data_IF_421896323279
#
_entry.id   IF_421896323279
#
_cell.length_a   1.000
_cell.length_b   1.000
_cell.length_c   1.000
_cell.angle_alpha   90.00
_cell.angle_beta   90.00
_cell.angle_gamma   90.00
#
_symmetry.space_group_name_H-M   'P 1'
#
loop_
_entity.id
_entity.type
_entity.pdbx_description
1 polymer ?
#
# COMPACT_ATOMS: atom_id res chain seq x y z
N UNK A 1 0.43 -24.14 22.93
CA UNK A 1 1.14 -23.99 22.00
C UNK A 1 2.21 -23.04 22.08
N UNK A 2 3.47 -22.71 21.60
CA UNK A 2 4.02 -21.56 22.10
C UNK A 2 3.72 -20.38 21.81
N UNK A 3 3.68 -18.92 22.52
CA UNK A 3 3.40 -17.85 21.91
C UNK A 3 4.51 -17.15 21.89
N UNK A 4 4.70 -15.94 21.49
CA UNK A 4 6.12 -15.15 21.55
C UNK A 4 5.29 -13.59 21.52
N UNK A 5 5.99 -13.17 22.14
CA UNK A 5 6.05 -11.62 22.57
C UNK A 5 5.75 -11.14 21.18
N UNK A 6 5.12 -10.11 20.72
CA UNK A 6 4.75 -9.49 19.58
C UNK A 6 4.08 -8.25 19.63
N UNK A 7 3.38 -7.58 18.29
CA UNK A 7 2.15 -6.67 18.77
C UNK A 7 1.21 -6.98 18.17
N UNK A 8 -0.08 -6.82 18.78
CA UNK A 8 -0.96 -6.74 17.87
C UNK A 8 -2.02 -5.35 17.86
N UNK A 9 -2.76 -4.76 16.56
CA UNK A 9 -3.37 -3.46 16.53
C UNK A 9 -4.71 -3.65 16.02
N UNK A 10 -5.24 -2.25 16.14
CA UNK A 10 -6.02 -2.47 15.04
C UNK A 10 -6.36 -1.24 14.35
N UNK A 11 -6.72 -0.84 13.20
CA UNK A 11 -6.03 0.60 12.53
C UNK A 11 -7.57 0.45 11.39
N UNK A 12 -8.12 1.54 10.93
CA UNK A 12 -8.80 1.82 10.25
C UNK A 12 -7.82 2.95 8.30
N UNK A 13 -8.50 2.74 7.89
CA UNK A 13 -8.34 3.40 6.49
C UNK A 13 -9.56 3.92 6.48
N UNK A 14 -9.48 5.51 5.69
CA UNK A 14 -10.27 5.89 4.72
C UNK A 14 -10.14 6.13 3.79
N UNK A 15 -10.22 6.61 2.55
CA UNK A 15 -9.82 6.67 1.40
C UNK A 15 -11.54 7.86 0.52
N UNK A 16 -11.34 8.61 -0.14
CA UNK A 16 -12.12 9.56 -0.77
C UNK A 16 -11.43 10.25 -1.57
N UNK A 17 -12.14 10.68 -2.30
CA UNK A 17 -12.01 11.46 -3.97
C UNK A 17 -13.35 12.64 -3.98
N UNK A 18 -12.19 13.50 -4.48
CA UNK A 18 -12.94 14.87 -4.91
C UNK A 18 -12.93 15.16 -6.41
N UNK A 19 -13.69 16.28 -7.33
CA UNK A 19 -13.94 16.61 -8.70
C UNK A 19 -14.89 15.34 -9.76
N UNK A 20 -14.65 15.77 -10.68
CA UNK A 20 -15.57 15.40 -11.77
C UNK A 20 -15.35 13.79 -12.34
N UNK A 21 -14.44 13.27 -11.44
CA UNK A 21 -14.16 11.80 -12.11
C UNK A 21 -14.46 11.29 -10.21
N UNK A 22 -14.88 11.77 -9.19
CA UNK A 22 -14.66 11.30 -8.12
C UNK A 22 -15.58 9.87 -7.66
N UNK A 23 -16.46 9.78 -8.12
CA UNK A 23 -17.69 8.52 -7.99
C UNK A 23 -17.16 7.36 -7.73
N UNK A 24 -15.70 6.96 -7.65
CA UNK A 24 -15.14 5.67 -8.05
C UNK A 24 -14.16 4.70 -6.70
N UNK A 25 -13.59 6.37 -5.91
CA UNK A 25 -12.43 5.73 -4.70
C UNK A 25 -13.19 6.27 -3.27
N UNK A 26 -14.50 5.50 -2.83
CA UNK A 26 -14.65 6.11 -1.41
C UNK A 26 -14.47 4.54 -1.08
N UNK A 27 -13.70 4.60 -0.47
CA UNK A 27 -13.21 3.13 0.68
C UNK A 27 -13.48 3.32 2.33
N UNK A 28 -13.73 2.46 3.05
CA UNK A 28 -13.65 2.20 4.39
C UNK A 28 -13.12 0.87 4.96
N UNK A 29 -12.02 0.89 5.47
CA UNK A 29 -11.43 -0.42 5.81
C UNK A 29 -11.15 -0.46 7.48
N UNK A 30 -11.49 -1.68 8.15
CA UNK A 30 -11.08 -1.83 9.22
C UNK A 30 -10.30 -2.78 9.21
N UNK A 31 -8.87 -2.85 9.56
CA UNK A 31 -8.19 -3.80 9.87
C UNK A 31 -7.73 -4.44 11.20
N UNK A 32 -6.88 -5.56 11.25
CA UNK A 32 -6.85 -5.86 12.69
C UNK A 32 -4.94 -6.55 12.42
N UNK A 33 -4.39 -6.59 13.24
CA UNK A 33 -3.13 -7.01 12.70
C UNK A 33 -1.90 -8.03 13.69
N UNK A 34 -1.26 -8.79 13.35
CA UNK A 34 -0.65 -9.50 14.40
C UNK A 34 0.87 -9.59 13.70
N UNK A 35 1.99 -9.46 14.81
CA UNK A 35 3.30 -9.20 14.39
C UNK A 35 3.87 -9.65 15.15
N UNK A 36 5.00 -11.12 15.01
CA UNK A 36 5.61 -11.30 15.81
C UNK A 36 7.11 -11.84 14.99
N UNK A 37 8.35 -11.15 15.65
CA UNK A 37 9.58 -11.34 14.57
C UNK A 37 9.52 -10.85 13.07
N UNK A 38 9.67 -12.19 12.17
CA UNK A 38 9.31 -11.82 10.83
C UNK A 38 8.12 -11.59 10.44
N UNK A 39 7.35 -12.80 11.10
CA UNK A 39 5.35 -13.00 10.73
C UNK A 39 5.17 -11.91 10.87
N UNK A 40 4.10 -11.91 10.15
CA UNK A 40 2.77 -11.12 10.18
C UNK A 40 1.56 -11.25 9.40
N UNK A 41 0.17 -11.02 10.45
CA UNK A 41 -1.22 -11.25 9.71
C UNK A 41 -1.86 -10.41 9.63
N UNK A 42 -2.33 -9.46 9.03
CA UNK A 42 -3.91 -8.67 8.51
C UNK A 42 -4.72 -8.89 8.05
N UNK A 43 -5.62 -9.18 8.97
CA UNK A 43 -7.26 -9.08 8.92
C UNK A 43 -7.70 -8.18 8.72
N UNK A 44 -9.01 -8.03 7.09
CA UNK A 44 -9.80 -7.02 6.87
C UNK A 44 -11.33 -7.21 7.62
N UNK A 45 -11.41 -7.48 8.30
CA UNK A 45 -12.42 -6.93 9.34
C UNK A 45 -14.29 -6.19 8.47
N UNK A 46 -13.70 -5.31 7.90
CA UNK A 46 -14.87 -4.37 7.00
C UNK A 46 -13.88 -4.08 5.99
N UNK A 47 -14.61 -3.86 4.77
CA UNK A 47 -13.72 -3.70 3.42
C UNK A 47 -15.08 -3.10 2.60
N UNK A 48 -15.17 -2.38 2.19
CA UNK A 48 -16.15 -1.73 1.04
C UNK A 48 -15.20 -1.00 -0.05
N UNK A 49 -15.73 -1.54 -1.28
CA UNK A 49 -15.10 -0.75 -2.61
C UNK A 49 -13.36 -1.19 -2.87
N UNK A 50 -12.70 -2.08 -1.89
CA UNK A 50 -11.30 -2.40 -2.22
C UNK A 50 -11.70 -4.10 -2.96
N UNK A 51 -11.49 -4.43 -4.18
CA UNK A 51 -11.19 -5.84 -4.74
C UNK A 51 -10.29 -7.02 -4.30
N UNK A 52 -8.97 -6.43 -3.61
CA UNK A 52 -8.00 -6.93 -3.17
C UNK A 52 -8.38 -6.95 -1.79
N UNK A 53 -8.50 -5.85 -0.92
CA UNK A 53 -8.44 -6.10 0.43
C UNK A 53 -9.87 -6.44 1.01
N UNK A 54 -10.88 -7.57 0.63
CA UNK A 54 -12.36 -8.04 0.62
C UNK A 54 -12.59 -8.29 2.25
N UNK A 55 -13.89 -7.84 2.68
CA UNK A 55 -14.29 -8.21 3.88
C UNK A 55 -13.90 -9.52 4.24
N UNK A 56 -13.04 -9.86 5.44
CA UNK A 56 -12.88 -11.37 5.93
C UNK A 56 -11.62 -11.99 5.25
N UNK A 57 -11.11 -11.61 4.23
CA UNK A 57 -9.79 -11.95 4.08
C UNK A 57 -8.55 -11.25 4.73
N UNK A 58 -7.45 -11.68 4.73
CA UNK A 58 -6.20 -11.74 5.47
C UNK A 58 -5.16 -11.82 4.44
N UNK A 59 -4.11 -11.02 4.45
CA UNK A 59 -2.62 -11.12 4.10
C UNK A 59 -1.62 -11.61 5.35
N UNK A 60 -1.03 -12.20 4.36
CA UNK A 60 0.25 -13.04 5.96
C UNK A 60 1.39 -12.78 5.26
N UNK A 61 2.51 -12.79 6.39
CA UNK A 61 3.67 -13.20 5.75
C UNK A 61 4.57 -14.00 7.04
N UNK A 62 5.83 -15.09 6.25
CA UNK A 62 6.31 -15.67 7.19
C UNK A 62 8.00 -15.20 7.23
N UNK A 63 8.16 -14.30 6.24
CA UNK A 63 9.53 -13.88 6.15
C UNK A 63 9.62 -12.19 5.76
N UNK A 64 9.37 -11.42 7.06
CA UNK A 64 9.42 -9.80 6.69
C UNK A 64 8.78 -9.41 5.61
N UNK A 65 7.72 -9.78 4.70
CA UNK A 65 7.33 -9.13 3.70
C UNK A 65 7.79 -9.88 2.31
N UNK A 66 8.47 -10.16 2.32
CA UNK A 66 9.08 -10.98 1.09
C UNK A 66 8.22 -11.84 0.26
N UNK A 67 7.03 -12.80 0.84
CA UNK A 67 6.14 -13.38 0.28
C UNK A 67 5.22 -12.79 1.24
N UNK A 68 3.69 -12.14 0.26
CA UNK A 68 3.00 -12.39 0.89
C UNK A 68 1.79 -13.00 0.49
N UNK A 69 1.06 -13.84 1.19
CA UNK A 69 -0.47 -14.57 0.75
C UNK A 69 -1.66 -13.88 0.96
N UNK A 70 -2.22 -13.29 0.50
CA UNK A 70 -3.70 -13.18 0.14
C UNK A 70 -4.38 -14.86 0.29
N UNK A 71 -5.05 -14.52 2.01
CA UNK A 71 -5.86 -15.71 2.52
C UNK A 71 -7.02 -15.19 2.21
N UNK A 72 -8.60 -16.02 1.76
CA UNK A 72 -9.93 -16.58 1.81
C UNK A 72 -10.24 -17.29 2.16
N UNK A 73 -10.43 -17.14 3.59
CA UNK A 73 -11.01 -18.30 4.61
C UNK A 73 -12.65 -18.60 4.13
N UNK A 74 -13.30 -18.12 3.69
CA UNK A 74 -14.63 -18.61 2.94
C UNK A 74 -14.34 -19.57 2.11
N UNK A 75 -13.66 -19.29 1.29
CA UNK A 75 -13.35 -20.18 -0.23
C UNK A 75 -12.28 -21.32 -0.07
N UNK A 76 -11.88 -20.96 1.39
CA UNK A 76 -10.63 -22.17 2.01
C UNK A 76 -9.72 -21.80 0.74
N UNK A 77 -9.15 -20.70 0.20
CA UNK A 77 -7.76 -20.52 -0.54
C UNK A 77 -6.98 -19.77 -0.60
N UNK A 78 -5.79 -19.82 -1.07
CA UNK A 78 -4.75 -18.62 -0.69
C UNK A 78 -4.05 -18.50 -1.82
N UNK A 79 -3.62 -17.38 -2.30
CA UNK A 79 -2.77 -16.64 -4.20
C UNK A 79 -1.31 -16.38 -3.09
N UNK A 80 -0.36 -16.72 -3.46
CA UNK A 80 0.55 -16.35 -3.57
C UNK A 80 0.90 -14.95 -4.06
N UNK A 81 0.86 -13.76 -3.41
CA UNK A 81 1.18 -12.72 -3.98
C UNK A 81 2.74 -12.33 -4.45
N UNK A 82 3.03 -12.49 -5.12
CA UNK A 82 4.20 -12.13 -5.69
C UNK A 82 4.53 -10.70 -6.15
N UNK A 83 4.39 -9.64 -5.38
CA UNK A 83 4.75 -8.53 -6.13
C UNK A 83 5.63 -8.37 -6.92
N UNK A 84 6.94 -8.64 -6.79
CA UNK A 84 8.07 -8.70 -7.69
C UNK A 84 7.89 -9.01 -9.15
N UNK A 85 6.96 -10.31 -8.99
CA UNK A 85 6.61 -10.88 -10.32
C UNK A 85 5.31 -10.27 -10.81
N UNK A 86 4.62 -9.57 -10.07
CA UNK A 86 3.83 -8.86 -10.08
C UNK A 86 4.51 -7.49 -11.39
N UNK A 87 4.83 -6.28 -10.75
CA UNK A 87 5.91 -5.56 -11.16
C UNK A 87 6.53 -5.26 -12.36
N UNK A 88 7.13 -6.89 -12.09
CA UNK A 88 7.76 -7.15 -13.25
C UNK A 88 6.55 -7.36 -14.80
N UNK A 89 6.11 -7.91 -14.56
CA UNK A 89 4.90 -8.19 -15.46
C UNK A 89 3.78 -6.61 -15.63
N UNK A 90 3.56 -5.56 -14.77
CA UNK A 90 3.26 -4.25 -14.89
C UNK A 90 4.75 -3.58 -15.78
N UNK A 91 6.21 -3.87 -15.78
CA UNK A 91 7.11 -3.34 -15.97
C UNK A 91 7.13 -3.80 -18.14
N UNK A 92 7.10 -5.43 -17.79
CA UNK A 92 7.01 -6.13 -19.54
C UNK A 92 5.90 -5.52 -20.10
N UNK A 93 4.74 -5.36 -19.83
CA UNK A 93 3.85 -5.01 -20.63
C UNK A 93 3.64 -2.88 -20.57
N UNK A 94 4.72 -2.59 -20.19
CA UNK A 94 4.66 -1.13 -20.21
C UNK A 94 5.95 -0.89 -21.05
N UNK A 95 6.91 -1.72 -21.59
CA UNK A 95 7.64 -2.00 -22.29
C UNK A 95 7.37 -2.69 -23.68
N UNK A 96 6.45 -3.29 -23.30
CA UNK A 96 6.01 -4.84 -24.43
C UNK A 96 5.04 -4.31 -25.38
N UNK A 97 4.21 -3.75 -25.07
CA UNK A 97 2.72 -3.16 -25.51
C UNK A 97 2.97 -2.06 -26.65
N UNK A 98 4.05 -2.07 -26.74
CA UNK A 98 4.61 -0.73 -28.37
C UNK A 98 4.10 0.32 -28.44
N UNK A 99 3.64 0.38 -29.47
CA UNK A 99 3.21 1.95 -30.09
C UNK A 99 1.61 1.99 -29.39
N UNK A 100 0.91 0.77 -28.42
CA UNK A 100 -0.64 0.76 -28.53
C UNK A 100 -0.87 1.44 -27.29
N UNK A 101 0.32 1.48 -26.17
CA UNK A 101 -0.13 2.31 -24.80
C UNK A 101 1.70 2.00 -24.22
N UNK A 102 1.71 4.11 -24.33
CA UNK A 102 2.82 4.08 -23.79
C UNK A 102 2.35 4.78 -22.70
N UNK A 103 2.74 4.82 -21.04
CA UNK A 103 2.80 4.99 -20.02
C UNK A 103 4.26 5.73 -19.54
N UNK A 104 4.61 7.29 -19.35
CA UNK A 104 5.64 7.69 -19.34
C UNK A 104 4.98 8.78 -17.83
N UNK A 105 6.75 8.53 -17.12
CA UNK A 105 6.79 9.11 -16.02
C UNK A 105 7.79 10.09 -16.23
N UNK A 106 7.75 11.63 -16.08
CA UNK A 106 9.16 12.48 -15.87
C UNK A 106 8.95 13.43 -14.66
N UNK A 107 10.02 14.08 -14.32
CA UNK A 107 10.59 14.89 -13.76
C UNK A 107 10.53 14.74 -12.43
N UNK A 108 10.45 13.63 -11.64
CA UNK A 108 10.12 13.02 -10.10
C UNK A 108 10.59 13.77 -9.47
N UNK A 109 10.03 14.49 -7.94
CA UNK A 109 10.67 15.92 -7.53
C UNK A 109 10.06 15.01 -6.12
N UNK A 110 10.63 14.86 -5.01
CA UNK A 110 10.35 14.43 -3.67
C UNK A 110 11.15 15.41 -2.27
N UNK A 111 10.62 16.11 -1.90
CA UNK A 111 10.71 17.03 -0.84
C UNK A 111 10.54 16.75 0.65
N UNK A 112 11.49 16.60 1.42
CA UNK A 112 11.31 16.69 3.12
C UNK A 112 10.55 18.19 3.39
N UNK A 113 8.97 18.19 3.48
CA UNK A 113 8.80 19.60 4.25
C UNK A 113 8.97 19.67 5.76
N UNK A 114 8.85 18.85 6.10
CA UNK A 114 8.46 19.05 7.84
C UNK A 114 9.13 17.71 8.46
N UNK A 115 9.87 18.03 9.45
CA UNK A 115 10.20 16.87 10.40
C UNK A 115 10.45 17.06 11.78
N UNK A 116 9.20 17.03 13.09
CA UNK A 116 9.40 17.76 14.16
C UNK A 116 8.17 16.21 15.32
N UNK A 117 7.88 16.79 16.28
CA UNK A 117 7.50 15.64 17.71
C UNK A 117 6.60 15.30 16.83
N UNK A 118 5.56 14.29 16.57
CA UNK A 118 4.62 13.88 16.50
C UNK A 118 3.26 13.57 17.40
N UNK A 119 3.90 13.97 18.79
CA UNK A 119 2.93 13.42 19.84
C UNK A 119 2.64 11.81 20.36
N UNK A 120 1.86 11.67 20.56
CA UNK A 120 0.77 10.11 20.89
C UNK A 120 0.11 9.81 20.08
N UNK A 121 0.34 8.65 19.26
CA UNK A 121 -0.29 7.93 18.51
C UNK A 121 -0.76 6.72 19.21
N UNK A 122 -1.92 6.51 19.32
CA UNK A 122 -2.68 4.77 20.03
C UNK A 122 -1.64 4.81 21.48
N UNK A 123 -1.05 6.08 22.01
CA UNK A 123 -0.35 5.93 23.19
C UNK A 123 1.01 5.86 23.30
N UNK A 124 1.36 5.87 21.81
CA UNK A 124 2.77 5.83 21.78
C UNK A 124 3.62 7.02 20.90
N UNK A 125 4.85 7.22 21.56
CA UNK A 125 5.20 8.87 20.94
C UNK A 125 6.13 8.44 19.50
N UNK A 126 5.55 9.46 18.51
CA UNK A 126 5.66 9.45 17.02
C UNK A 126 7.13 10.50 17.14
N UNK A 127 7.64 10.41 16.11
CA UNK A 127 7.86 11.27 15.05
C UNK A 127 7.28 11.78 13.56
N UNK A 128 6.73 12.99 13.68
CA UNK A 128 6.24 13.42 12.40
C UNK A 128 6.97 13.80 11.56
N UNK A 129 6.72 13.31 9.90
CA UNK A 129 7.40 13.91 8.69
C UNK A 129 6.25 14.14 8.02
N UNK A 130 6.68 15.22 6.98
CA UNK A 130 5.63 15.40 6.08
C UNK A 130 6.61 15.87 4.70
N UNK A 131 6.19 15.02 3.78
CA UNK A 131 6.70 14.62 2.52
C UNK A 131 5.70 15.79 0.72
N UNK A 132 6.58 15.91 0.30
CA UNK A 132 5.66 16.24 -1.11
C UNK A 132 6.48 15.41 -2.35
N UNK A 133 5.61 14.51 -2.90
CA UNK A 133 6.26 13.91 -4.14
C UNK A 133 5.59 15.03 -5.68
N UNK A 134 6.16 15.25 -6.39
CA UNK A 134 5.61 15.43 -7.73
C UNK A 134 5.77 14.82 -8.80
N UNK A 135 5.18 14.64 -9.98
CA UNK A 135 5.49 14.05 -11.08
C UNK A 135 4.77 14.48 -12.33
N UNK A 136 5.49 14.24 -13.31
CA UNK A 136 4.22 14.24 -14.60
C UNK A 136 4.26 12.75 -15.40
N UNK A 137 2.55 12.76 -15.30
CA UNK A 137 2.18 11.17 -16.00
C UNK A 137 1.54 11.56 -17.47
N UNK A 138 2.36 10.88 -18.08
CA UNK A 138 1.88 10.77 -19.64
C UNK A 138 1.41 9.40 -20.13
N UNK A 139 -0.09 9.19 -20.35
CA UNK A 139 -0.28 8.54 -20.97
C UNK A 139 -0.78 8.39 -22.64
N UNK A 140 -0.37 7.57 -23.05
CA UNK A 140 -0.50 7.28 -24.74
C UNK A 140 -1.29 6.32 -25.28
N UNK A 141 -2.33 6.55 -25.72
CA UNK A 141 -2.98 5.35 -26.17
C UNK A 141 -3.14 5.40 -27.73
N UNK A 142 -2.56 4.34 -28.62
CA UNK A 142 -2.91 4.41 -30.18
C UNK A 142 -2.48 6.30 -30.66
N UNK A 143 -1.61 6.44 -30.38
CA UNK A 143 -0.59 8.02 -30.54
C UNK A 143 -1.94 9.29 -30.06
N UNK A 144 -2.91 8.97 -29.37
CA UNK A 144 -3.45 10.01 -28.70
C UNK A 144 -2.93 10.34 -26.99
N UNK A 145 -3.04 11.49 -26.63
CA UNK A 145 -1.90 11.68 -25.47
C UNK A 145 -3.40 12.07 -24.31
N UNK A 146 -2.69 11.89 -23.19
CA UNK A 146 -3.34 12.73 -22.28
C UNK A 146 -1.94 12.59 -21.05
N UNK A 147 -1.87 13.71 -20.62
CA UNK A 147 -1.01 14.22 -19.72
C UNK A 147 -1.79 14.75 -18.39
N UNK A 148 -1.20 14.27 -17.51
CA UNK A 148 -1.65 15.27 -15.79
C UNK A 148 -0.08 15.21 -15.15
N UNK A 149 0.06 16.66 -14.20
CA UNK A 149 0.32 16.41 -13.35
C UNK A 149 0.05 16.43 -11.94
N UNK A 150 0.75 15.45 -10.91
CA UNK A 150 0.83 15.08 -10.01
C UNK A 150 1.67 15.26 -8.89
N UNK A 151 0.70 16.33 -7.84
CA UNK A 151 1.41 16.19 -6.51
C UNK A 151 1.01 15.50 -5.20
N UNK A 152 1.42 14.70 -4.42
CA UNK A 152 0.75 14.08 -3.70
C UNK A 152 1.88 14.67 -2.37
N UNK A 153 1.64 15.13 -1.44
CA UNK A 153 1.49 15.43 -0.06
C UNK A 153 1.14 14.69 0.89
N UNK A 154 2.29 13.57 1.48
CA UNK A 154 2.54 12.57 2.97
C UNK A 154 2.32 13.09 3.87
N UNK A 155 1.90 13.19 5.24
CA UNK A 155 2.25 13.40 6.58
C UNK A 155 1.99 11.96 7.12
N UNK A 156 3.19 11.54 8.28
CA UNK A 156 3.32 10.37 8.48
C UNK A 156 3.61 10.59 10.22
N UNK A 157 2.95 9.68 10.83
CA UNK A 157 3.32 9.91 12.00
C UNK A 157 3.81 8.35 12.67
N UNK A 158 5.43 8.32 12.46
CA UNK A 158 6.33 6.94 12.93
C UNK A 158 6.57 6.87 14.27
N UNK A 159 6.46 5.95 14.86
CA UNK A 159 6.81 4.87 16.27
C UNK A 159 8.43 4.81 15.96
N UNK A 160 9.17 5.72 17.33
CA UNK A 160 9.94 5.97 17.28
C UNK A 160 10.89 4.88 17.70
N UNK A 161 10.52 3.74 18.58
CA UNK A 161 10.61 2.49 19.41
C UNK A 161 10.39 1.05 18.80
N UNK A 162 9.14 0.86 17.86
CA UNK A 162 9.06 -0.51 17.36
C UNK A 162 10.03 -0.73 16.31
N UNK A 163 10.66 -2.09 16.78
CA UNK A 163 11.55 -2.96 15.85
C UNK A 163 11.19 -4.03 15.07
N UNK A 164 10.39 -4.35 15.16
CA UNK A 164 9.89 -5.65 14.63
C UNK A 164 9.44 -5.92 13.37
N UNK A 165 10.53 -6.65 12.62
CA UNK A 165 10.70 -6.76 11.24
C UNK A 165 9.64 -6.99 10.53
N UNK A 166 8.34 -7.87 11.24
CA UNK A 166 6.62 -8.01 10.20
C UNK A 166 6.34 -6.88 10.32
N UNK A 167 6.29 -5.65 11.14
CA UNK A 167 5.76 -4.49 11.16
C UNK A 167 6.28 -3.81 9.58
N UNK A 168 7.25 -4.17 8.50
CA UNK A 168 7.58 -3.77 7.30
C UNK A 168 6.57 -4.36 6.13
N UNK A 169 5.67 -5.67 7.07
CA UNK A 169 4.72 -6.19 5.64
C UNK A 169 4.29 -4.79 4.85
N UNK A 170 3.62 -3.52 5.35
CA UNK A 170 3.07 -2.17 5.32
C UNK A 170 3.89 -1.12 4.55
N UNK A 171 5.38 -1.19 5.31
CA UNK A 171 6.26 -0.56 4.86
C UNK A 171 7.70 -1.02 4.22
N UNK A 172 7.78 -1.14 2.99
CA UNK A 172 8.77 -2.17 1.56
C UNK A 172 9.63 -1.62 2.61
N UNK A 173 10.86 -1.79 3.21
CA UNK A 173 12.06 -1.21 3.38
C UNK A 173 13.20 -1.22 1.60
N UNK A 174 12.85 -2.02 0.94
CA UNK A 174 13.65 -1.89 -0.61
C UNK A 174 12.23 -0.99 -1.58
N UNK A 175 12.76 -0.12 -2.31
CA UNK A 175 12.01 0.21 -3.28
C UNK A 175 11.29 -0.95 -4.32
N UNK A 176 10.69 -1.32 -4.46
CA UNK A 176 10.50 -2.65 -5.33
C UNK A 176 10.63 -2.23 -6.94
N UNK A 177 10.99 -2.97 -7.58
CA UNK A 177 11.65 -2.85 -9.41
C UNK A 177 10.47 -3.43 -9.90
N UNK A 178 10.23 -3.03 -11.26
CA UNK A 178 9.55 -3.21 -12.54
C UNK A 178 10.32 -3.44 -13.10
N UNK A 179 11.68 -3.05 -13.79
CA UNK A 179 12.41 -3.03 -15.01
C UNK A 179 12.03 -2.29 -15.76
N UNK A 180 11.25 -1.25 -15.63
CA UNK A 180 11.12 0.36 -16.28
C UNK A 180 12.27 1.22 -15.73
N UNK A 181 12.87 1.82 -16.17
CA UNK A 181 14.00 2.32 -15.46
C UNK A 181 13.21 3.94 -15.35
N UNK A 182 12.07 4.55 -15.54
CA UNK A 182 11.37 5.80 -15.18
C UNK A 182 10.44 5.44 -14.06
N UNK A 183 10.01 3.94 -13.63
CA UNK A 183 9.35 3.90 -13.23
C UNK A 183 9.69 3.51 -12.21
N UNK A 184 11.30 3.13 -11.89
CA UNK A 184 11.71 2.26 -11.04
C UNK A 184 12.46 3.75 -10.43
N UNK A 185 12.65 4.98 -11.68
CA UNK A 185 13.03 6.13 -10.58
C UNK A 185 12.19 6.96 -9.85
N UNK A 186 10.69 6.88 -9.80
CA UNK A 186 9.57 7.08 -9.59
C UNK A 186 9.64 6.13 -8.10
N UNK A 187 9.73 4.95 -8.41
CA UNK A 187 9.49 4.20 -6.67
C UNK A 187 10.51 4.43 -5.74
N UNK A 188 11.54 4.66 -6.54
CA UNK A 188 13.00 4.99 -5.73
C UNK A 188 12.90 6.31 -4.99
N UNK A 189 12.57 7.69 -5.70
CA UNK A 189 12.22 8.96 -5.10
C UNK A 189 11.39 8.87 -4.05
N UNK A 190 10.15 7.88 -4.16
CA UNK A 190 9.09 8.13 -3.32
C UNK A 190 9.18 6.85 -2.38
N UNK A 191 10.47 6.38 -2.40
CA UNK A 191 10.73 5.65 -1.18
C UNK A 191 10.96 6.38 -0.06
N UNK A 192 10.33 5.63 0.75
CA UNK A 192 9.88 6.22 2.55
C UNK A 192 11.16 6.54 3.06
N UNK A 193 11.63 7.72 3.28
CA UNK A 193 12.76 7.95 3.79
C UNK A 193 12.94 8.53 5.32
N UNK A 194 11.90 7.75 6.39
CA UNK A 194 11.61 8.05 7.20
C UNK A 194 11.81 6.95 8.30
N UNK A 195 11.94 6.79 9.43
CA UNK A 195 12.50 5.36 10.54
C UNK A 195 11.46 5.33 11.14
N UNK A 196 10.93 4.25 11.66
CA UNK A 196 10.07 3.69 12.28
C UNK A 196 8.90 2.69 11.82
N UNK A 197 7.55 2.62 12.60
CA UNK A 197 6.28 2.28 12.17
C UNK A 197 5.65 3.20 11.73
N UNK A 198 4.58 3.09 10.79
CA UNK A 198 3.90 4.16 10.91
C UNK A 198 2.64 3.83 11.27
N UNK A 199 2.21 4.62 12.80
CA UNK A 199 0.73 4.56 13.61
C UNK A 199 -0.25 5.42 12.61
N UNK A 200 0.18 6.53 11.88
CA UNK A 200 -0.74 7.53 11.06
C UNK A 200 0.12 7.81 9.83
N UNK A 201 -0.76 7.68 9.10
CA UNK A 201 -0.56 8.04 7.08
C UNK A 201 -1.51 8.90 6.39
N UNK A 202 -1.62 10.46 6.78
CA UNK A 202 -2.27 11.10 5.83
C UNK A 202 -1.82 11.43 4.51
N UNK A 203 -2.69 11.21 3.43
CA UNK A 203 -2.17 11.23 2.11
C UNK A 203 -3.24 12.35 1.13
N UNK A 204 -2.45 13.41 0.77
CA UNK A 204 -3.25 14.02 -0.23
C UNK A 204 -2.63 14.33 -1.23
N UNK A 205 -3.68 13.48 -2.71
CA UNK A 205 -2.88 13.56 -3.84
C UNK A 205 -3.96 14.44 -4.60
N UNK A 206 -3.53 15.19 -5.81
CA UNK A 206 -3.91 16.06 -6.47
C UNK A 206 -3.71 15.74 -8.26
N UNK A 207 -4.05 15.39 -9.13
CA UNK A 207 -3.95 14.80 -10.12
C UNK A 207 -4.41 16.04 -10.96
N UNK A 208 -4.10 16.49 -11.84
CA UNK A 208 -4.61 17.55 -12.54
C UNK A 208 -4.13 17.00 -14.21
N UNK A 209 -5.03 17.08 -14.82
CA UNK A 209 -5.43 17.03 -16.44
C UNK A 209 -4.41 18.21 -17.36
N UNK A 210 -3.83 18.30 -18.11
CA UNK A 210 -3.54 19.54 -18.93
C UNK A 210 -4.00 19.60 -19.88
N UNK A 211 -4.44 18.29 -20.04
CA UNK A 211 -5.93 19.36 -21.05
C UNK A 211 -7.10 19.36 -20.34
N UNK A 212 -7.67 20.62 -20.16
CA UNK A 212 -8.97 20.87 -19.83
C UNK A 212 -9.34 21.18 -18.18
N UNK A 213 -7.86 20.93 -17.85
CA UNK A 213 -7.62 21.53 -16.47
C UNK A 213 -8.57 21.03 -15.63
N UNK A 214 -8.81 19.43 -15.46
CA UNK A 214 -9.60 18.49 -14.94
C UNK A 214 -8.75 18.39 -13.91
N UNK A 215 -8.83 18.62 -12.13
CA UNK A 215 -8.54 18.17 -11.58
C UNK A 215 -9.72 17.05 -10.88
N UNK A 216 -8.52 15.96 -10.18
CA UNK A 216 -9.08 14.92 -9.09
C UNK A 216 -7.89 15.06 -7.99
N UNK A 217 -8.62 14.76 -6.77
CA UNK A 217 -8.12 15.10 -5.52
C UNK A 217 -8.42 14.14 -4.70
N UNK A 218 -7.35 13.17 -4.35
CA UNK A 218 -7.54 12.16 -3.31
C UNK A 218 -7.01 12.31 -2.26
N UNK A 219 -7.78 11.78 -1.11
CA UNK A 219 -7.41 11.54 0.26
C UNK A 219 -7.37 10.46 0.75
N UNK A 220 -6.48 10.20 1.53
CA UNK A 220 -6.41 8.86 2.26
C UNK A 220 -5.86 8.99 3.67
N UNK A 221 -6.64 8.84 5.25
CA UNK A 221 -5.97 8.58 5.83
C UNK A 221 -6.13 7.09 6.57
N UNK A 222 -4.98 6.54 6.77
CA UNK A 222 -4.38 5.19 7.23
C UNK A 222 -4.02 5.70 9.20
N UNK A 223 -4.72 4.93 10.03
CA UNK A 223 -4.79 5.15 11.36
C UNK A 223 -5.12 4.30 12.33
N UNK A 224 -3.60 3.90 12.88
CA UNK A 224 -3.46 2.72 14.48
C UNK A 224 -4.31 3.49 15.03
N UNK A 225 -5.39 2.89 15.79
CA UNK A 225 -6.88 2.73 17.04
C UNK A 225 -6.30 2.32 18.16
N UNK A 226 -5.87 1.35 17.99
CA UNK A 226 -5.18 0.39 19.38
C UNK A 226 -3.63 -0.23 18.90
N UNK A 227 -2.69 -0.57 19.67
CA UNK A 227 -1.75 -0.76 19.72
C UNK A 227 -1.26 -1.59 21.44
N UNK A 228 -1.21 -2.86 21.37
CA UNK A 228 -0.53 -3.95 21.97
C UNK A 228 0.43 -4.11 21.65
N UNK A 229 2.30 -3.75 21.97
CA UNK A 229 3.46 -3.58 21.90
C UNK A 229 3.52 -5.01 22.35
N UNK A 230 3.28 -5.65 23.34
CA UNK A 230 3.52 -6.89 24.66
C UNK A 230 2.71 -8.21 24.15
N UNK A 231 1.92 -8.04 23.36
CA UNK A 231 0.72 -9.09 23.13
C UNK A 231 1.42 -10.75 23.11
N UNK A 232 1.12 -11.22 23.37
CA UNK A 232 0.88 -13.10 23.49
C UNK A 232 0.23 -13.04 22.15
N UNK A 233 1.46 -13.49 20.94
CA UNK A 233 0.48 -13.82 19.69
C UNK A 233 1.14 -15.53 19.61
N UNK A 234 -0.07 -16.12 19.38
CA UNK A 234 0.37 -17.64 19.02
C UNK A 234 0.89 -18.11 18.05
N UNK A 235 1.85 -18.97 17.59
CA UNK A 235 2.76 -19.32 15.99
C UNK A 235 1.51 -19.54 15.30
N UNK A 236 -0.31 -20.40 15.89
CA UNK A 236 -0.99 -20.87 14.93
C UNK A 236 -1.63 -19.45 14.17
N UNK A 237 -1.29 -18.17 14.51
CA UNK A 237 -1.92 -16.92 14.02
C UNK A 237 -1.40 -16.69 12.35
N UNK A 238 0.08 -17.59 12.49
CA UNK A 238 0.65 -16.90 11.19
C UNK A 238 0.85 -18.64 10.53
N UNK A 239 -0.35 -19.47 10.31
CA UNK A 239 -0.44 -20.54 9.51
C UNK A 239 -1.21 -20.33 8.85
N UNK A 240 -1.42 -20.58 7.99
CA UNK A 240 -1.94 -20.85 6.28
C UNK A 240 -3.08 -22.60 7.24
N UNK A 241 -4.39 -22.71 7.16
CA UNK A 241 -5.02 -23.64 7.90
C UNK A 241 -5.04 -24.97 7.08
N UNK A 242 -4.65 -26.09 7.71
CA UNK A 242 -4.73 -27.72 6.80
C UNK A 242 -6.04 -26.94 5.29
N UNK A 243 -5.68 -28.27 4.37
CA UNK A 243 -6.54 -28.48 3.35
C UNK A 243 -6.80 -26.72 2.66
N UNK A 244 -6.57 -25.63 2.95
CA UNK A 244 -6.68 -24.38 2.02
C UNK A 244 -5.66 -24.90 0.60
N UNK A 245 -6.60 -24.35 -0.84
CA UNK A 245 -6.00 -24.37 -1.82
C UNK A 245 -4.93 -23.25 -1.96
N UNK A 246 -3.97 -23.58 -3.05
CA UNK A 246 -3.42 -22.75 -3.29
C UNK A 246 -3.94 -22.22 -4.61
N UNK A 247 -4.25 -20.45 -5.33
CA UNK A 247 -4.84 -20.22 -6.49
C UNK A 247 -4.03 -18.99 -7.20
N UNK A 248 -4.46 -19.12 -8.06
CA UNK A 248 -3.14 -17.93 -8.84
C UNK A 248 -4.50 -16.87 -8.88
N UNK A 249 -3.26 -15.44 -8.21
CA UNK A 249 -4.31 -14.32 -8.57
C UNK A 249 -4.59 -13.62 -9.74
N UNK A 250 -5.38 -14.51 -10.27
CA UNK A 250 -5.91 -13.93 -11.90
C UNK A 250 -5.76 -12.42 -11.46
N UNK A 251 -5.24 -12.04 -12.91
CA UNK A 251 -5.23 -10.44 -13.01
C UNK A 251 -6.55 -9.78 -13.08
N UNK A 252 -7.04 -8.85 -12.27
CA UNK A 252 -8.16 -8.66 -12.16
C UNK A 252 -8.56 -7.88 -13.05
N UNK A 253 -9.48 -8.63 -13.99
CA UNK A 253 -10.41 -8.24 -15.06
C UNK A 253 -11.09 -7.44 -14.91
N UNK A 254 -10.43 -5.70 -13.95
CA UNK A 254 -11.92 -5.00 -13.97
C UNK A 254 -11.27 -3.12 -14.93
N UNK A 255 -11.84 -2.82 -15.76
CA UNK A 255 -11.22 -2.11 -16.84
C UNK A 255 -11.61 -2.16 -18.32
N UNK A 256 -12.88 -3.13 -18.43
CA UNK A 256 -13.49 -3.45 -19.59
C UNK A 256 -14.88 -3.27 -19.22
N UNK A 257 -15.40 -1.84 -19.27
CA UNK A 257 -16.92 -1.67 -19.30
C UNK A 257 -16.49 -0.50 -20.12
N UNK A 258 -17.62 -0.55 -21.54
CA UNK A 258 -17.85 0.67 -23.06
C UNK A 258 -17.80 1.90 -22.67
#
# INVERSE_FOLDING_TARGET
MPCSAGIHYKSTTKTWSEGERAHARNSDIQAEGWVAGEKAKVAFLESNGNPVAQQGTYILTKDGGKTLYLVNPQDKTYAQWDLQGMLGVVGAVMNGMGPLLKIQFSDPKTEKLAEDDGGLVAGVPTRHYKYRTSYTMTVKVLGMGNTANVVSEQDIWAATKATDAGLGVWLRAEPARTGNKEFDKLLTSSAAKFQGFPLKVVTVSASTQQKGNKQTVTHSTMEVTQLDANASVPASTFEIPAGYKETQIAPTQQGASP
#
